data_IF_792528316545
#
_entry.id   IF_792528316545
#
_cell.length_a   1.000
_cell.length_b   1.000
_cell.length_c   1.000
_cell.angle_alpha   90.00
_cell.angle_beta   90.00
_cell.angle_gamma   90.00
#
_symmetry.space_group_name_H-M   'P 1'
#
loop_
_entity.id
_entity.type
_entity.pdbx_description
1 polymer ?
#
# COMPACT_ATOMS: atom_id res chain seq x y z
N UNK A 1 -3.29 -9.79 -4.55
CA UNK A 1 -4.71 -10.11 -3.76
C UNK A 1 -5.11 -9.42 -2.90
N UNK A 2 -4.72 -8.84 -2.19
CA UNK A 2 -5.23 -7.63 -0.97
C UNK A 2 -5.55 -6.67 -1.78
N UNK A 3 -5.05 -5.80 -2.39
CA UNK A 3 -4.96 -4.70 -3.09
C UNK A 3 -6.54 -4.48 -3.71
N UNK A 4 -6.56 -5.29 -4.59
CA UNK A 4 -8.04 -5.73 -5.69
C UNK A 4 -9.15 -6.04 -4.41
N UNK A 5 -8.88 -6.84 -3.46
CA UNK A 5 -10.08 -7.33 -2.56
C UNK A 5 -10.37 -6.17 -1.92
N UNK A 6 -9.49 -5.43 -0.78
CA UNK A 6 -10.03 -4.17 -0.15
C UNK A 6 -10.52 -3.44 -1.85
N UNK A 7 -9.87 -2.77 -2.67
CA UNK A 7 -10.66 -2.38 -3.85
C UNK A 7 -11.94 -2.49 -3.57
N UNK A 8 -12.11 -3.80 -4.28
CA UNK A 8 -13.53 -4.24 -4.33
C UNK A 8 -14.98 -4.23 -3.39
N UNK A 9 -14.22 -4.24 -1.75
CA UNK A 9 -14.95 -3.97 -1.09
C UNK A 9 -15.01 -2.22 -0.76
N UNK A 10 -14.23 -2.03 -0.52
CA UNK A 10 -14.47 -0.23 -0.24
C UNK A 10 -15.36 0.42 -1.64
N UNK A 11 -15.01 0.36 -2.73
CA UNK A 11 -15.54 0.65 -3.87
C UNK A 11 -16.77 0.57 -3.31
N UNK A 12 -17.86 -0.37 -3.12
CA UNK A 12 -19.71 -0.55 -3.02
C UNK A 12 -20.04 0.75 -2.01
N UNK A 13 -18.73 0.87 -1.28
CA UNK A 13 -19.10 1.87 -0.05
C UNK A 13 -19.25 3.68 -0.53
N UNK A 14 -17.77 4.06 -1.23
CA UNK A 14 -16.96 5.24 -2.06
C UNK A 14 -18.59 5.52 -3.26
N UNK A 15 -19.24 4.77 -3.67
CA UNK A 15 -20.76 5.21 -5.01
C UNK A 15 -21.28 6.22 -4.30
N UNK A 16 -21.96 6.25 -3.01
CA UNK A 16 -22.46 6.96 -2.69
C UNK A 16 -21.66 8.88 -2.60
N UNK A 17 -21.05 8.81 -1.84
CA UNK A 17 -20.55 9.63 -1.55
C UNK A 17 -19.33 10.72 -2.86
N UNK A 18 -19.25 9.35 -3.84
CA UNK A 18 -18.31 10.15 -4.84
C UNK A 18 -16.78 10.14 -4.64
N UNK A 19 -15.98 9.63 -4.04
CA UNK A 19 -15.05 9.80 -3.71
C UNK A 19 -13.71 8.14 -4.22
N UNK A 20 -12.72 8.50 -4.57
CA UNK A 20 -11.87 7.70 -5.18
C UNK A 20 -11.04 7.30 -4.81
N UNK A 21 -10.57 7.14 -3.20
CA UNK A 21 -9.86 6.73 -2.11
C UNK A 21 -9.26 5.79 -2.34
N UNK A 22 -10.05 4.42 -2.30
CA UNK A 22 -9.59 3.01 -2.49
C UNK A 22 -8.88 2.89 -4.15
N UNK A 23 -9.41 3.77 -5.29
CA UNK A 23 -8.60 3.80 -6.53
C UNK A 23 -7.28 4.14 -6.17
N UNK A 24 -7.12 5.60 -5.70
CA UNK A 24 -6.02 6.11 -4.78
C UNK A 24 -4.96 5.37 -4.46
N UNK A 25 -5.60 4.51 -3.54
CA UNK A 25 -4.60 3.54 -2.75
C UNK A 25 -4.75 2.22 -3.43
N UNK A 26 -5.29 1.41 -4.06
CA UNK A 26 -4.84 0.91 -5.03
C UNK A 26 -4.19 0.81 -6.16
N UNK A 27 -3.78 2.35 -7.28
CA UNK A 27 -2.64 2.77 -7.42
C UNK A 27 -1.68 3.15 -7.28
N UNK A 28 -1.34 3.42 -5.85
CA UNK A 28 0.03 3.38 -5.00
C UNK A 28 0.53 1.41 -4.80
N UNK A 29 -0.05 0.62 -4.73
CA UNK A 29 0.09 -0.69 -4.78
C UNK A 29 0.25 -1.38 -6.37
N UNK A 30 -0.45 -0.65 -7.46
CA UNK A 30 -0.05 -0.85 -8.87
C UNK A 30 1.44 -0.47 -9.07
N UNK A 31 1.41 0.81 -8.54
CA UNK A 31 3.17 1.27 -8.88
C UNK A 31 4.26 0.73 -8.18
N UNK A 32 4.07 -0.04 -6.75
CA UNK A 32 5.02 -0.68 -6.29
C UNK A 32 5.84 -1.79 -6.44
N UNK A 33 4.24 -2.22 -7.06
CA UNK A 33 4.56 -3.93 -7.90
C UNK A 33 4.94 -3.28 -9.40
N UNK A 34 4.55 -2.49 -10.38
CA UNK A 34 5.83 -2.27 -11.48
C UNK A 34 6.78 -1.90 -10.97
N UNK A 35 7.13 -0.89 -9.47
CA UNK A 35 8.96 -0.62 -9.28
C UNK A 35 9.34 -1.93 -8.92
N UNK A 36 8.59 -2.84 -8.17
CA UNK A 36 9.88 -4.12 -7.96
C UNK A 36 9.91 -4.43 -9.33
N UNK A 37 9.03 -5.11 -10.66
CA UNK A 37 9.62 -5.55 -11.75
C UNK A 37 10.20 -5.11 -12.27
N UNK A 38 9.97 -3.75 -12.19
CA UNK A 38 11.61 -2.90 -12.98
C UNK A 38 12.73 -2.96 -12.15
N UNK A 39 13.05 -2.96 -10.84
CA UNK A 39 14.13 -3.61 -9.70
C UNK A 39 14.42 -5.06 -10.22
N UNK A 40 13.76 -5.73 -10.35
CA UNK A 40 14.12 -6.96 -10.73
C UNK A 40 14.62 -7.18 -12.45
N UNK A 41 14.34 -6.68 -13.50
CA UNK A 41 14.78 -6.14 -14.62
C UNK A 41 16.00 -5.78 -14.51
N UNK A 42 16.67 -4.46 -14.06
CA UNK A 42 17.50 -3.85 -14.25
C UNK A 42 18.48 -4.82 -13.29
N UNK A 43 18.04 -5.31 -12.28
CA UNK A 43 19.13 -6.91 -11.89
C UNK A 43 19.69 -7.47 -12.89
N UNK A 44 18.55 -8.05 -13.56
CA UNK A 44 18.76 -8.82 -14.73
C UNK A 44 19.56 -8.37 -15.54
N UNK A 45 19.07 -7.53 -16.39
CA UNK A 45 20.28 -6.46 -17.29
C UNK A 45 21.80 -6.30 -16.58
N UNK A 46 21.54 -5.71 -15.92
CA UNK A 46 23.40 -5.60 -14.69
C UNK A 46 24.24 -7.01 -14.76
N UNK A 47 23.42 -8.43 -14.30
CA UNK A 47 23.96 -9.43 -14.04
C UNK A 47 24.51 -9.90 -16.07
N UNK A 48 23.45 -9.33 -17.06
CA UNK A 48 23.90 -10.14 -18.22
C UNK A 48 24.45 -9.12 -18.75
N UNK A 49 24.90 -8.01 -18.30
CA UNK A 49 26.09 -6.86 -18.89
C UNK A 49 27.37 -6.83 -18.87
N UNK A 50 28.60 -6.65 -20.07
CA UNK A 50 29.50 -6.99 -19.90
C UNK A 50 30.34 -5.46 -19.18
N UNK A 51 29.71 -4.68 -18.45
CA UNK A 51 30.29 -3.58 -17.43
C UNK A 51 29.96 -2.78 -18.10
N UNK A 52 29.38 -2.22 -19.07
CA UNK A 52 29.49 -0.97 -20.13
C UNK A 52 28.21 -0.28 -19.49
N UNK A 53 26.96 -1.00 -19.08
CA UNK A 53 26.00 -0.26 -18.83
C UNK A 53 25.92 -0.31 -17.39
N UNK A 54 26.54 -0.92 -16.64
CA UNK A 54 26.48 -0.55 -15.22
C UNK A 54 26.34 0.69 -14.25
N UNK A 55 27.03 2.29 -14.97
CA UNK A 55 27.30 3.27 -14.45
C UNK A 55 25.71 3.59 -14.77
N UNK A 56 25.05 3.53 -15.46
CA UNK A 56 23.42 4.31 -15.67
C UNK A 56 22.33 2.91 -15.11
N UNK A 57 22.74 2.10 -14.98
CA UNK A 57 21.64 1.07 -14.58
C UNK A 57 21.59 1.00 -13.03
N UNK A 58 22.77 1.24 -12.23
CA UNK A 58 22.62 1.00 -10.85
C UNK A 58 21.91 2.24 -10.32
N UNK A 59 22.17 3.76 -10.61
CA UNK A 59 21.54 4.83 -10.09
C UNK A 59 19.98 4.49 -10.53
N UNK A 60 19.40 4.06 -11.34
CA UNK A 60 18.25 3.97 -12.28
C UNK A 60 17.78 2.65 -11.05
N UNK A 61 18.55 1.94 -10.76
CA UNK A 61 18.02 0.77 -9.83
C UNK A 61 17.70 1.35 -8.63
N UNK A 62 18.49 2.33 -8.00
CA UNK A 62 18.19 2.19 -6.74
C UNK A 62 17.47 3.55 -6.52
N UNK A 63 17.42 4.77 -7.50
CA UNK A 63 16.08 5.25 -7.48
C UNK A 63 14.91 5.05 -7.81
N UNK A 64 14.69 4.01 -8.28
CA UNK A 64 13.02 2.90 -8.50
C UNK A 64 12.78 2.02 -7.67
N UNK A 65 13.97 2.16 -6.44
CA UNK A 65 13.86 1.15 -5.24
C UNK A 65 13.17 2.58 -4.08
N UNK A 66 14.00 3.45 -4.62
CA UNK A 66 13.45 4.37 -3.27
C UNK A 66 11.93 4.89 -3.75
N UNK A 67 11.88 5.23 -5.01
CA UNK A 67 10.47 5.50 -5.54
C UNK A 67 9.16 4.27 -4.34
N UNK A 68 9.35 3.48 -4.59
CA UNK A 68 8.74 2.14 -4.08
C UNK A 68 8.47 3.00 -2.30
N UNK A 69 9.03 3.84 -1.80
CA UNK A 69 8.44 4.82 -0.44
C UNK A 69 7.43 5.69 -0.71
N UNK A 70 7.31 6.04 -1.70
CA UNK A 70 6.26 7.42 -2.33
C UNK A 70 4.69 6.12 -2.35
N UNK A 71 5.23 5.53 -3.77
CA UNK A 71 4.01 4.71 -3.85
C UNK A 71 3.28 4.00 -2.66
N UNK A 72 4.18 3.45 -1.70
CA UNK A 72 3.91 2.78 -0.01
C UNK A 72 3.05 4.26 0.65
N UNK A 73 3.04 5.15 0.70
CA UNK A 73 2.71 6.34 1.11
C UNK A 73 1.26 6.57 0.61
N UNK A 74 1.06 6.55 -1.32
CA UNK A 74 -0.48 6.82 -1.49
C UNK A 74 -0.81 5.45 -1.24
N UNK A 75 -0.67 4.56 -1.31
CA UNK A 75 -1.43 3.07 -0.65
C UNK A 75 -1.77 3.00 0.59
N UNK A 76 -0.86 3.53 1.62
CA UNK A 76 -1.54 3.88 2.83
C UNK A 76 -2.61 4.91 3.27
N UNK A 77 -2.27 6.21 2.68
CA UNK A 77 -3.25 6.84 2.73
C UNK A 77 -4.25 6.87 2.06
N UNK A 78 -4.54 6.63 1.05
CA UNK A 78 -5.83 6.09 0.38
C UNK A 78 -6.61 4.85 0.45
N UNK A 79 -6.29 4.22 1.37
CA UNK A 79 -6.50 2.85 1.95
C UNK A 79 -7.17 2.87 2.72
N UNK A 80 -6.73 3.36 3.87
CA UNK A 80 -6.92 3.95 5.21
C UNK A 80 -7.91 5.34 5.39
N UNK A 81 -7.71 6.00 4.40
CA UNK A 81 -9.23 7.22 4.31
C UNK A 81 -9.83 6.55 3.57
N UNK A 82 -10.39 5.65 3.00
CA UNK A 82 -11.68 4.73 2.26
C UNK A 82 -11.87 3.61 3.45
N UNK A 83 -10.84 2.99 4.04
CA UNK A 83 -11.83 2.40 4.98
C UNK A 83 -12.06 2.63 6.19
N UNK A 84 -11.54 4.24 6.49
CA UNK A 84 -12.46 5.17 7.57
C UNK A 84 -13.62 5.55 7.18
N UNK A 85 -13.81 5.85 5.53
CA UNK A 85 -15.22 6.50 5.48
C UNK A 85 -16.20 5.18 5.61
N UNK A 86 -15.62 3.97 5.29
CA UNK A 86 -16.74 2.90 5.19
C UNK A 86 -16.74 2.26 6.63
N UNK A 87 -16.42 2.72 7.43
CA UNK A 87 -16.27 2.42 8.90
C UNK A 87 -15.48 1.03 9.13
N UNK A 88 -14.96 0.56 8.38
CA UNK A 88 -14.07 -0.79 8.33
C UNK A 88 -12.55 -0.62 9.37
N UNK A 89 -12.14 0.93 9.09
CA UNK A 89 -10.99 0.85 10.19
C UNK A 89 -11.16 1.57 11.64
N UNK A 90 -10.45 1.03 12.46
CA UNK A 90 -10.54 1.79 13.46
C UNK A 90 -9.71 3.15 13.48
N UNK A 91 -10.02 4.35 14.48
CA UNK A 91 -9.46 5.35 14.22
C UNK A 91 -7.37 5.04 14.53
N UNK A 92 -6.99 4.42 15.25
CA UNK A 92 -5.75 3.76 15.72
C UNK A 92 -5.18 3.60 14.66
N UNK A 93 -5.77 2.65 13.64
CA UNK A 93 -5.04 2.11 12.51
C UNK A 93 -5.34 3.17 11.73
N UNK A 94 -6.50 4.38 11.19
CA UNK A 94 -5.59 4.68 10.46
C UNK A 94 -4.42 6.06 10.79
N UNK A 95 -4.31 6.43 11.94
CA UNK A 95 -3.24 7.52 12.58
C UNK A 95 -2.04 6.43 12.33
N UNK A 96 -1.79 5.18 12.55
CA UNK A 96 -0.61 4.61 12.18
C UNK A 96 -0.26 4.70 10.72
N UNK A 97 -0.92 4.38 9.85
CA UNK A 97 -1.25 4.76 8.45
C UNK A 97 -0.51 5.57 8.16
N UNK A 98 -0.55 6.75 8.49
CA UNK A 98 -0.48 8.36 8.00
C UNK A 98 0.94 8.33 8.83
N UNK A 99 1.23 7.59 9.91
CA UNK A 99 2.57 7.76 10.53
C UNK A 99 3.65 7.68 9.38
N UNK A 100 3.21 5.62 9.35
CA UNK A 100 3.54 5.64 8.54
C UNK A 100 4.21 5.62 6.66
N UNK A 101 2.98 6.29 6.48
CA UNK A 101 3.09 6.97 5.38
C UNK A 101 4.28 8.51 4.94
N UNK A 102 3.98 9.04 6.36
CA UNK A 102 4.38 10.59 6.27
C UNK A 102 6.05 9.70 6.68
N UNK A 103 6.45 8.82 7.13
CA UNK A 103 7.85 8.42 7.53
C UNK A 103 8.66 7.83 6.10
N UNK A 104 7.26 7.28 5.31
CA UNK A 104 8.03 6.62 4.02
C UNK A 104 7.94 7.77 2.94
N UNK A 105 7.18 8.71 3.44
CA UNK A 105 7.47 9.85 2.28
C UNK A 105 8.88 10.97 2.59
N UNK A 106 8.40 10.67 3.71
CA UNK A 106 9.96 11.69 3.91
C UNK A 106 11.04 10.88 4.19
N UNK A 107 11.43 9.91 4.21
CA UNK A 107 12.85 8.62 3.92
C UNK A 107 12.99 9.06 2.60
N UNK A 108 11.89 9.20 1.50
CA UNK A 108 11.89 8.95 -0.08
C UNK A 108 12.51 10.77 -0.64
N UNK A 109 11.60 11.71 0.05
CA UNK A 109 12.13 12.87 0.03
C UNK A 109 13.87 13.64 -0.04
N UNK A 110 14.25 12.49 1.75
CA UNK A 110 15.78 13.35 1.87
C UNK A 110 16.59 11.92 1.84
N UNK A 111 16.34 11.01 0.45
CA UNK A 111 17.11 10.05 0.11
C UNK A 111 18.30 10.84 -0.41
N UNK A 112 18.03 12.32 -1.22
CA UNK A 112 19.69 12.33 -1.82
C UNK A 112 20.16 12.88 -0.52
N UNK A 113 20.05 12.91 0.60
CA UNK A 113 20.79 13.72 1.88
C UNK A 113 20.89 12.34 2.81
N UNK A 114 20.90 11.26 2.66
CA UNK A 114 21.36 9.89 3.12
C UNK A 114 21.92 9.12 2.23
N UNK A 115 22.12 9.42 0.61
CA UNK A 115 23.26 8.93 0.23
C UNK A 115 24.10 9.39 0.12
N UNK A 116 24.59 10.74 0.50
CA UNK A 116 25.86 11.41 0.73
C UNK A 116 26.13 11.03 2.18
N UNK A 117 25.31 11.48 2.98
CA UNK A 117 25.72 11.09 4.57
C UNK A 117 25.32 9.38 5.16
N UNK A 118 26.60 8.73 5.64
CA UNK A 118 25.77 7.75 6.25
C UNK A 118 25.05 8.22 7.88
N UNK A 119 24.18 7.73 7.78
CA UNK A 119 23.52 8.64 9.31
C UNK A 119 21.78 7.95 9.85
N UNK A 120 21.44 8.15 11.15
CA UNK A 120 20.04 7.49 11.54
C UNK A 120 18.71 7.53 10.47
N UNK A 121 18.84 8.58 9.52
CA UNK A 121 17.85 8.95 8.37
C UNK A 121 17.63 7.98 7.67
N UNK A 122 18.40 6.58 7.50
CA UNK A 122 18.18 5.26 6.94
C UNK A 122 17.17 5.00 7.48
N UNK A 123 16.93 5.12 9.34
CA UNK A 123 16.09 4.29 9.63
C UNK A 123 14.51 4.66 9.87
N UNK A 124 14.64 6.06 9.22
CA UNK A 124 13.13 6.18 8.96
C UNK A 124 12.40 5.20 7.84
N UNK A 125 12.98 5.23 6.71
CA UNK A 125 11.95 4.07 5.87
C UNK A 125 11.84 2.81 6.58
N UNK A 126 13.39 2.01 7.19
CA UNK A 126 12.69 1.17 7.97
C UNK A 126 11.44 0.86 9.15
N UNK A 127 11.66 1.90 9.99
CA UNK A 127 10.35 2.48 10.03
C UNK A 127 9.42 2.37 10.05
N UNK A 128 8.97 3.39 9.30
CA UNK A 128 7.71 3.33 8.46
C UNK A 128 7.19 2.22 7.73
N UNK A 129 8.23 1.38 6.99
CA UNK A 129 8.00 0.06 6.62
C UNK A 129 7.84 -1.25 7.25
N UNK A 130 7.77 -1.04 8.70
CA UNK A 130 7.37 -1.73 10.29
C UNK A 130 6.06 -1.49 10.26
N UNK A 131 5.68 -0.14 10.68
CA UNK A 131 4.05 0.30 10.97
C UNK A 131 3.61 0.19 10.07
N UNK A 132 3.61 0.25 8.26
CA UNK A 132 3.12 -0.28 7.19
C UNK A 132 2.73 -1.89 7.37
N UNK A 133 3.83 -3.00 8.08
CA UNK A 133 3.15 -4.18 7.90
C UNK A 133 2.11 -4.38 9.23
N UNK A 134 2.48 -3.95 10.40
CA UNK A 134 1.46 -3.45 11.23
C UNK A 134 -0.10 -3.51 11.12
N UNK A 135 -0.28 -2.65 10.00
CA UNK A 135 -1.59 -2.08 9.27
C UNK A 135 -1.36 -2.93 8.54
N UNK A 136 -0.56 -3.50 7.66
CA UNK A 136 -1.57 -4.35 6.52
C UNK A 136 -1.98 -5.72 6.95
N UNK A 137 -1.25 -6.32 8.46
CA UNK A 137 -1.89 -7.40 9.12
C UNK A 137 -3.08 -7.36 9.56
N UNK A 138 -3.20 -5.71 10.66
CA UNK A 138 -4.20 -5.64 11.27
C UNK A 138 -5.86 -5.50 10.05
N UNK A 139 -5.58 -4.73 9.26
CA UNK A 139 -6.14 -4.33 7.96
C UNK A 139 -6.82 -5.75 7.11
N UNK A 140 -5.88 -6.05 7.17
CA UNK A 140 -6.24 -7.85 5.79
C UNK A 140 -6.94 -8.49 6.88
N UNK A 141 -6.23 -8.38 8.57
CA UNK A 141 -7.74 -9.24 9.39
C UNK A 141 -9.06 -8.59 9.43
N UNK A 142 -9.28 -7.83 9.47
CA UNK A 142 -10.05 -6.76 9.38
C UNK A 142 -11.28 -7.52 8.33
N UNK A 143 -10.45 -7.45 6.94
CA UNK A 143 -11.38 -7.43 5.83
C UNK A 143 -11.72 -8.78 5.70
N UNK A 144 -11.03 -10.27 6.15
CA UNK A 144 -10.79 -11.60 6.73
C UNK A 144 -12.36 -11.82 7.19
N UNK A 145 -12.53 -11.08 7.95
CA UNK A 145 -13.54 -11.15 9.01
C UNK A 145 -15.03 -10.62 8.46
N UNK A 146 -15.04 -9.61 7.27
CA UNK A 146 -16.20 -9.25 6.68
C UNK A 146 -16.96 -10.11 5.85
N UNK A 147 -16.01 -11.56 5.81
CA UNK A 147 -16.05 -12.34 4.73
C UNK A 147 -17.93 -13.07 5.26
N UNK A 148 -18.96 -13.46 4.66
CA UNK A 148 -20.03 -13.02 5.00
C UNK A 148 -20.85 -14.35 6.29
N UNK A 149 -20.99 -14.40 7.33
CA UNK A 149 -21.76 -15.16 8.11
C UNK A 149 -23.06 -14.52 8.27
N UNK A 150 -23.56 -13.03 7.21
CA UNK A 150 -24.63 -12.51 7.06
C UNK A 150 -25.83 -12.94 6.46
N UNK A 151 -25.51 -13.87 5.20
CA UNK A 151 -26.35 -13.79 3.98
C UNK A 151 -27.09 -15.24 4.32
N UNK A 152 -27.09 -16.32 5.61
CA UNK A 152 -27.82 -17.30 5.53
C UNK A 152 -29.25 -16.99 6.33
N UNK A 153 -29.40 -15.48 6.99
CA UNK A 153 -30.09 -15.87 8.03
C UNK A 153 -31.28 -14.50 7.65
N UNK A 154 -31.32 -14.28 6.27
CA UNK A 154 -32.54 -13.74 5.24
C UNK A 154 -33.59 -14.34 4.34
N UNK A 155 -33.12 -15.62 4.35
CA UNK A 155 -33.66 -16.04 2.94
C UNK A 155 -34.48 -17.12 3.25
N UNK A 156 -34.76 -17.23 4.41
CA UNK A 156 -35.86 -18.56 5.15
C UNK A 156 -36.70 -17.82 6.21
N UNK A 157 -37.60 -16.71 6.10
CA UNK A 157 -38.97 -16.67 6.38
C UNK A 157 -39.69 -15.97 5.67
N UNK A 158 -40.19 -16.77 4.34
CA UNK A 158 -41.51 -16.73 3.74
C UNK A 158 -42.39 -17.74 4.72
N UNK A 159 -43.62 -16.78 5.36
CA UNK A 159 -44.49 -17.57 5.92
C UNK A 159 -45.43 -17.87 5.41
N UNK A 160 -45.59 -19.19 5.35
CA UNK A 160 -46.97 -19.63 4.48
C UNK A 160 -48.27 -19.27 4.97
N UNK A 161 -48.65 -18.29 4.24
CA UNK A 161 -50.45 -17.94 4.66
C UNK A 161 -50.76 -18.78 3.85
N UNK A 162 -51.50 -19.64 4.34
CA UNK A 162 -52.99 -19.75 4.10
C UNK A 162 -53.32 -20.41 2.31
#
# INVERSE_FOLDING_TARGET
MFGAGALAVLRRDEREPGTAWALFGFAGLVLQNAAFTGVIALRLALASSDGDAAPALWPLHDTLFTLNGTFLAVALTGLSLAGLQAGLVRPWLARLSLASATLQFTSATLTPLVVDHDGPLGLLGLTGWLLWVIWLVSYGITLIRLTPGRRAAGATEEPAIA
#
